data_IF_091189144003
#
_entry.id   IF_091189144003
#
_cell.length_a   1.000
_cell.length_b   1.000
_cell.length_c   1.000
_cell.angle_alpha   90.00
_cell.angle_beta   90.00
_cell.angle_gamma   90.00
#
_symmetry.space_group_name_H-M   'P 1'
#
loop_
_entity.id
_entity.type
_entity.pdbx_description
1 polymer ?
#
# COMPACT_ATOMS: atom_id res chain seq x y z
N UNK A 1 -34.11 28.79 27.99
CA UNK A 1 -32.64 28.06 27.87
C UNK A 1 -33.41 26.39 27.22
N UNK A 2 -35.06 26.12 28.18
CA UNK A 2 -35.62 24.88 27.54
C UNK A 2 -35.53 24.62 26.76
N UNK A 3 -36.55 25.70 25.80
CA UNK A 3 -36.62 25.24 24.13
C UNK A 3 -35.55 24.46 23.24
N UNK A 4 -34.30 25.22 23.16
CA UNK A 4 -33.01 24.88 22.70
C UNK A 4 -32.70 23.50 22.99
N UNK A 5 -32.67 23.36 24.26
CA UNK A 5 -32.28 22.06 24.67
C UNK A 5 -33.29 20.84 24.03
N UNK A 6 -34.49 21.21 23.73
CA UNK A 6 -35.58 20.22 23.07
C UNK A 6 -35.68 20.11 21.67
N UNK A 7 -35.05 21.28 20.92
CA UNK A 7 -34.75 21.49 19.37
C UNK A 7 -33.80 20.61 19.37
N UNK A 8 -32.65 20.59 20.59
CA UNK A 8 -31.49 19.73 19.67
C UNK A 8 -31.73 17.98 20.22
N UNK A 9 -32.18 17.54 21.23
CA UNK A 9 -33.64 16.24 21.36
C UNK A 9 -34.08 15.66 20.34
N UNK A 10 -35.19 16.59 19.59
CA UNK A 10 -35.60 16.27 18.41
C UNK A 10 -34.91 16.13 16.90
N UNK A 11 -33.80 17.10 17.11
CA UNK A 11 -32.54 16.93 15.86
C UNK A 11 -31.76 15.47 16.27
N UNK A 12 -31.49 15.05 17.16
CA UNK A 12 -30.77 13.86 17.90
C UNK A 12 -31.67 12.61 17.30
N UNK A 13 -32.81 12.65 17.60
CA UNK A 13 -33.88 11.56 17.43
C UNK A 13 -33.72 11.13 15.98
N UNK A 14 -33.89 12.45 15.16
CA UNK A 14 -33.86 12.28 13.65
C UNK A 14 -32.72 11.74 12.56
N UNK A 15 -31.70 12.48 13.49
CA UNK A 15 -30.30 11.48 13.06
C UNK A 15 -30.64 10.30 13.45
N UNK A 16 -30.98 9.54 14.74
CA UNK A 16 -31.11 8.13 14.91
C UNK A 16 -31.97 7.53 13.92
N UNK A 17 -33.37 7.87 13.53
CA UNK A 17 -33.34 7.66 12.37
C UNK A 17 -32.98 7.56 11.43
N UNK A 18 -32.19 8.38 10.80
CA UNK A 18 -31.57 8.29 9.31
C UNK A 18 -30.32 6.98 9.59
N UNK A 19 -29.45 7.49 10.92
CA UNK A 19 -28.70 6.07 11.24
C UNK A 19 -29.44 4.36 11.04
N UNK A 20 -30.41 4.07 11.59
CA UNK A 20 -31.07 3.26 11.12
C UNK A 20 -31.17 2.88 9.78
N UNK A 21 -31.71 3.79 8.79
CA UNK A 21 -31.87 3.93 7.37
C UNK A 21 -30.50 2.75 6.84
N UNK A 22 -29.60 4.15 7.46
CA UNK A 22 -28.27 3.76 7.16
C UNK A 22 -27.66 2.39 7.16
N UNK A 23 -27.75 1.34 8.28
CA UNK A 23 -27.96 0.55 8.66
C UNK A 23 -28.43 -0.60 7.31
N UNK A 24 -30.05 -0.51 7.60
CA UNK A 24 -30.41 -1.06 6.55
C UNK A 24 -29.77 -1.03 5.12
N UNK A 25 -29.58 0.47 4.61
CA UNK A 25 -29.00 0.31 3.36
C UNK A 25 -27.48 -0.45 2.68
N UNK A 26 -27.16 -0.70 4.26
CA UNK A 26 -25.63 -1.03 4.75
C UNK A 26 -26.02 -2.90 4.54
N UNK A 27 -26.57 -3.40 5.47
CA UNK A 27 -27.12 -4.72 5.01
C UNK A 27 -27.73 -5.27 4.01
N UNK A 28 -28.51 -4.19 3.38
CA UNK A 28 -28.90 -4.49 1.82
C UNK A 28 -27.19 -4.82 0.94
N UNK A 29 -26.51 -3.89 0.71
CA UNK A 29 -25.23 -4.19 0.02
C UNK A 29 -24.27 -5.12 0.09
N UNK A 30 -24.28 -5.82 1.99
CA UNK A 30 -23.76 -6.92 2.38
C UNK A 30 -24.41 -7.78 2.02
N UNK A 31 -25.44 -8.04 1.78
CA UNK A 31 -26.36 -9.21 0.89
C UNK A 31 -25.68 -9.40 -0.35
N UNK A 32 -26.03 -8.16 -1.08
CA UNK A 32 -25.59 -8.15 -2.43
C UNK A 32 -24.22 -8.69 -2.99
N UNK A 33 -23.12 -8.44 -2.06
CA UNK A 33 -21.79 -8.80 -1.93
C UNK A 33 -21.83 -9.85 -1.84
N UNK A 34 -22.49 -10.97 -0.59
CA UNK A 34 -22.88 -12.45 -0.43
C UNK A 34 -22.43 -12.83 -1.84
N UNK A 35 -23.84 -12.32 -2.86
CA UNK A 35 -24.47 -13.30 -3.82
C UNK A 35 -23.41 -13.10 -5.00
N UNK A 36 -22.99 -11.41 -5.30
CA UNK A 36 -21.87 -11.83 -6.42
C UNK A 36 -20.54 -12.63 -5.52
N UNK A 37 -20.34 -12.77 -4.65
CA UNK A 37 -19.27 -13.68 -4.35
C UNK A 37 -19.47 -15.65 -4.47
N UNK A 38 -20.68 -15.60 -4.16
CA UNK A 38 -21.20 -17.18 -4.31
C UNK A 38 -21.61 -17.34 -6.34
N UNK A 39 -21.75 -15.82 -7.14
CA UNK A 39 -22.40 -16.16 -8.63
C UNK A 39 -20.69 -16.43 -9.25
N UNK A 40 -20.09 -16.06 -8.51
CA UNK A 40 -18.62 -15.86 -9.21
C UNK A 40 -17.97 -17.02 -8.62
N UNK A 41 -17.92 -17.84 -8.05
CA UNK A 41 -17.72 -19.19 -7.67
C UNK A 41 -18.17 -20.15 -8.37
N UNK A 42 -19.45 -19.73 -9.49
CA UNK A 42 -19.65 -20.58 -9.95
C UNK A 42 -19.26 -20.12 -11.59
N UNK A 43 -18.52 -19.18 -12.02
CA UNK A 43 -18.20 -18.94 -13.31
C UNK A 43 -16.30 -18.83 -13.14
N UNK A 44 -15.86 -19.30 -12.13
CA UNK A 44 -14.61 -19.22 -12.06
C UNK A 44 -13.54 -18.25 -12.09
N UNK A 45 -14.46 -17.25 -12.29
CA UNK A 45 -14.13 -15.10 -12.64
C UNK A 45 -13.13 -15.55 -11.50
N UNK A 46 -12.05 -14.40 -12.10
CA UNK A 46 -11.15 -13.96 -11.01
C UNK A 46 -12.04 -12.89 -9.88
N UNK A 47 -11.58 -12.39 -8.46
CA UNK A 47 -12.11 -11.46 -7.84
C UNK A 47 -11.43 -10.56 -8.10
N UNK A 48 -11.69 -9.52 -8.88
CA UNK A 48 -11.26 -8.27 -8.92
C UNK A 48 -10.56 -7.63 -7.95
N UNK A 49 -9.80 -6.82 -7.83
CA UNK A 49 -9.55 -5.90 -5.96
C UNK A 49 -10.75 -4.79 -6.48
N UNK A 50 -11.26 -4.40 -5.22
CA UNK A 50 -11.62 -3.56 -5.70
C UNK A 50 -11.05 -2.33 -6.02
N UNK A 51 -11.90 -1.44 -7.09
CA UNK A 51 -11.08 -0.40 -8.21
C UNK A 51 -11.27 0.87 -7.47
N UNK A 52 -10.14 1.90 -7.13
CA UNK A 52 -10.22 3.47 -6.15
C UNK A 52 -11.76 3.76 -7.76
N UNK A 53 -11.74 3.21 -9.02
CA UNK A 53 -12.59 4.03 -9.53
C UNK A 53 -14.11 4.30 -9.32
N UNK A 54 -14.69 3.08 -8.38
CA UNK A 54 -15.68 2.64 -7.93
C UNK A 54 -16.11 3.40 -7.04
N UNK A 55 -14.99 3.67 -6.39
CA UNK A 55 -15.42 5.19 -5.25
C UNK A 55 -15.09 6.34 -5.85
N UNK A 56 -14.55 7.31 -6.55
CA UNK A 56 -14.41 7.76 -6.73
C UNK A 56 -15.85 7.93 -7.73
N UNK A 57 -16.20 7.25 -8.74
CA UNK A 57 -17.28 7.65 -9.33
C UNK A 57 -18.42 7.76 -7.96
N UNK A 58 -18.46 7.03 -7.17
CA UNK A 58 -19.46 7.43 -5.66
C UNK A 58 -19.44 8.88 -5.42
N UNK A 59 -18.02 9.36 -4.54
CA UNK A 59 -17.91 10.70 -4.43
C UNK A 59 -18.03 11.97 -5.36
N UNK A 60 -17.78 11.18 -6.86
CA UNK A 60 -18.01 12.56 -7.75
C UNK A 60 -20.05 12.70 -7.88
N UNK A 61 -20.79 11.54 -7.92
CA UNK A 61 -21.65 11.90 -7.58
C UNK A 61 -22.64 12.55 -6.49
N UNK A 62 -22.12 12.78 -5.33
CA UNK A 62 -22.26 13.30 -4.18
C UNK A 62 -21.82 14.73 -4.33
N UNK A 63 -21.57 15.25 -6.25
CA UNK A 63 -21.37 16.77 -5.59
C UNK A 63 -22.39 17.69 -4.96
N UNK A 64 -22.14 18.78 -4.42
CA UNK A 64 -22.97 18.96 -3.33
C UNK A 64 -23.69 19.02 -2.16
N UNK A 65 -23.03 18.20 -1.96
CA UNK A 65 -23.79 17.80 -0.18
C UNK A 65 -22.27 18.32 0.65
N UNK A 66 -23.14 18.40 1.40
CA UNK A 66 -22.26 19.19 3.28
C UNK A 66 -21.08 18.40 3.44
N UNK A 67 -20.70 17.08 3.14
CA UNK A 67 -20.07 16.14 3.60
C UNK A 67 -18.83 16.40 2.49
N UNK A 68 -17.45 16.54 3.43
CA UNK A 68 -16.02 16.51 2.36
C UNK A 68 -15.77 15.76 1.61
N UNK A 69 -15.40 15.99 0.57
CA UNK A 69 -15.29 14.27 -0.07
C UNK A 69 -14.19 13.32 -0.10
N UNK A 70 -12.97 14.00 0.66
CA UNK A 70 -12.28 12.93 1.30
C UNK A 70 -13.08 12.42 2.41
N UNK A 71 -13.91 13.04 3.30
CA UNK A 71 -14.26 12.36 4.46
C UNK A 71 -15.17 11.12 3.75
N UNK A 72 -16.29 11.51 2.74
CA UNK A 72 -17.03 10.51 1.69
C UNK A 72 -15.36 9.34 1.35
N UNK A 73 -14.60 9.56 0.86
CA UNK A 73 -13.67 8.95 0.31
C UNK A 73 -13.32 8.15 1.46
N UNK A 74 -12.95 8.28 2.62
CA UNK A 74 -12.62 7.30 3.52
C UNK A 74 -14.46 6.52 4.21
N UNK A 75 -14.94 6.93 3.83
CA UNK A 75 -16.54 6.09 4.49
C UNK A 75 -16.76 4.98 3.42
N UNK A 76 -16.52 5.11 2.33
CA UNK A 76 -16.91 4.38 1.12
C UNK A 76 -15.97 3.53 1.02
N UNK A 77 -14.64 3.65 1.20
CA UNK A 77 -13.20 2.95 1.01
C UNK A 77 -13.69 1.62 2.04
N UNK A 78 -14.31 1.98 3.77
CA UNK A 78 -14.12 1.01 4.71
C UNK A 78 -15.23 0.02 4.02
N UNK A 79 -16.50 0.68 3.46
CA UNK A 79 -17.61 -0.01 3.26
C UNK A 79 -17.41 -0.91 2.28
N UNK A 80 -16.55 -0.55 1.10
CA UNK A 80 -16.32 -1.64 0.00
C UNK A 80 -15.67 -2.60 -0.04
N UNK A 81 -14.28 -2.16 1.19
CA UNK A 81 -12.95 -3.54 1.41
C UNK A 81 -14.07 -4.14 2.01
N UNK A 82 -15.15 -3.66 3.27
CA UNK A 82 -15.55 -5.11 4.14
C UNK A 82 -16.91 -5.71 3.06
N UNK A 83 -17.31 -5.41 2.50
CA UNK A 83 -17.90 -6.31 1.42
C UNK A 83 -17.54 -6.51 0.55
N UNK A 84 -16.07 -6.52 0.13
CA UNK A 84 -14.92 -7.58 -0.63
C UNK A 84 -15.15 -8.53 0.07
N UNK A 85 -14.46 -8.83 1.51
CA UNK A 85 -14.49 -9.40 2.40
C UNK A 85 -15.69 -10.26 2.27
N UNK A 86 -16.76 -9.51 2.26
CA UNK A 86 -17.73 -10.95 2.55
C UNK A 86 -17.90 -11.40 1.10
N UNK A 87 -17.06 -11.07 0.10
CA UNK A 87 -17.50 -11.82 -1.25
C UNK A 87 -16.60 -12.87 -1.28
N UNK A 88 -15.78 -13.06 -0.62
CA UNK A 88 -14.91 -14.02 0.05
C UNK A 88 -13.84 -13.85 0.94
N UNK A 89 -13.73 -14.79 1.68
CA UNK A 89 -12.45 -14.27 2.82
C UNK A 89 -10.94 -14.36 2.39
N UNK A 90 -10.97 -12.76 2.71
CA UNK A 90 -9.36 -12.62 2.26
C UNK A 90 -8.58 -12.73 3.32
N UNK A 91 -7.11 -13.23 3.30
CA UNK A 91 -6.26 -13.60 4.08
C UNK A 91 -4.92 -12.53 3.12
N UNK A 92 -4.58 -11.56 3.52
CA UNK A 92 -3.75 -10.58 3.60
C UNK A 92 -2.24 -10.66 3.88
N UNK A 93 -0.97 -11.38 3.56
CA UNK A 93 0.32 -11.21 3.51
C UNK A 93 0.58 -9.98 3.96
N UNK A 94 1.54 -9.63 4.86
CA UNK A 94 2.62 -8.41 4.14
C UNK A 94 4.07 -8.55 5.55
N UNK A 95 4.75 -7.55 4.52
CA UNK A 95 6.12 -7.83 5.05
C UNK A 95 6.33 -6.91 6.19
N UNK A 96 6.78 -7.00 7.56
CA UNK A 96 7.12 -6.22 8.74
C UNK A 96 6.16 -6.77 9.71
N UNK A 97 6.21 -6.00 10.76
CA UNK A 97 5.06 -6.68 12.35
C UNK A 97 3.88 -5.52 12.18
N UNK A 98 2.68 -6.63 13.07
CA UNK A 98 2.08 -5.46 13.09
C UNK A 98 2.21 -4.46 13.50
N UNK A 99 1.35 -3.54 13.35
CA UNK A 99 1.59 -2.09 13.02
C UNK A 99 2.44 -1.30 11.96
N UNK A 100 3.32 -2.14 11.88
CA UNK A 100 4.19 -1.55 10.99
C UNK A 100 3.80 -0.72 9.36
N UNK A 101 4.71 0.04 9.11
CA UNK A 101 3.85 0.83 7.52
C UNK A 101 3.30 -0.33 6.32
N UNK A 102 3.83 -1.32 5.82
CA UNK A 102 3.37 -2.23 5.39
C UNK A 102 1.56 -2.94 6.24
N UNK A 103 1.82 -2.98 7.40
CA UNK A 103 0.31 -3.31 7.73
C UNK A 103 -0.73 -2.08 7.75
N UNK A 104 -0.34 -0.87 8.03
CA UNK A 104 -0.80 0.05 7.87
C UNK A 104 -1.89 0.39 6.32
N UNK A 105 -0.75 0.33 5.30
CA UNK A 105 -0.93 0.29 4.35
C UNK A 105 -1.82 -0.68 3.58
N UNK A 106 -1.50 -2.39 4.03
CA UNK A 106 -2.54 -3.53 3.26
C UNK A 106 -3.72 -2.74 4.06
N UNK A 107 -4.06 -2.55 5.34
CA UNK A 107 -5.11 -2.01 5.86
C UNK A 107 -5.88 -1.48 5.32
N UNK A 108 -4.99 0.06 4.48
CA UNK A 108 -5.75 1.15 4.03
C UNK A 108 -6.44 0.83 2.63
N UNK A 109 -5.83 -0.45 2.22
CA UNK A 109 -6.24 -1.37 1.10
C UNK A 109 -7.43 -1.67 1.04
N UNK A 110 -7.69 -2.84 2.15
CA UNK A 110 -8.76 -4.29 2.25
C UNK A 110 -8.72 -4.05 3.59
N UNK A 111 -9.26 -2.84 4.43
CA UNK A 111 -10.23 -2.54 5.18
C UNK A 111 -10.25 -3.50 6.62
N UNK A 112 -10.85 -2.77 7.49
CA UNK A 112 -10.29 -3.45 9.12
C UNK A 112 -11.39 -5.59 8.93
N UNK A 113 -11.75 -5.83 8.04
CA UNK A 113 -12.73 -6.55 7.82
C UNK A 113 -11.82 -8.08 7.16
N UNK A 114 -10.37 -7.48 6.81
CA UNK A 114 -9.70 -8.66 6.35
C UNK A 114 -9.07 -9.40 7.11
N UNK A 115 -8.20 -10.51 7.13
CA UNK A 115 -7.18 -11.51 8.26
C UNK A 115 -5.59 -10.77 7.46
N UNK A 116 -5.37 -10.42 8.50
CA UNK A 116 -3.69 -10.19 8.39
C UNK A 116 -2.78 -10.99 8.53
N UNK A 117 -1.64 -11.23 7.94
CA UNK A 117 -0.58 -12.00 8.41
C UNK A 117 0.54 -11.09 8.35
N UNK A 118 1.22 -11.34 9.51
CA UNK A 118 2.74 -10.37 9.09
C UNK A 118 3.83 -11.80 9.17
N UNK A 119 4.84 -10.97 8.46
CA UNK A 119 5.79 -11.67 7.81
C UNK A 119 7.47 -11.05 8.28
N UNK A 120 8.21 -11.77 7.77
CA UNK A 120 9.49 -11.53 8.49
C UNK A 120 10.71 -10.89 6.99
N UNK A 121 10.13 -11.06 6.33
CA UNK A 121 10.86 -10.57 4.43
C UNK A 121 9.98 -10.75 3.64
N UNK A 122 9.98 -9.92 2.42
CA UNK A 122 9.26 -10.43 1.14
C UNK A 122 9.34 -11.63 0.73
N UNK A 123 9.90 -12.30 0.55
CA UNK A 123 10.58 -13.70 -0.01
C UNK A 123 9.11 -14.40 1.32
N UNK A 124 9.18 -14.55 2.36
CA UNK A 124 8.42 -15.23 3.22
C UNK A 124 6.69 -14.60 3.19
N UNK A 125 6.32 -13.01 2.96
CA UNK A 125 5.33 -12.53 2.41
C UNK A 125 4.48 -13.48 1.18
N UNK A 126 5.69 -13.49 0.36
CA UNK A 126 5.07 -14.26 -1.14
C UNK A 126 5.13 -15.65 -1.01
N UNK A 127 5.86 -15.92 -0.30
CA UNK A 127 5.33 -17.46 0.25
C UNK A 127 4.24 -17.79 0.72
N UNK A 128 3.82 -17.23 1.65
CA UNK A 128 2.30 -17.20 2.03
C UNK A 128 1.65 -17.57 1.16
N UNK A 129 1.14 -16.15 -0.42
CA UNK A 129 0.53 -16.23 -1.07
C UNK A 129 1.12 -17.80 -1.91
N UNK A 130 2.26 -18.47 -2.40
CA UNK A 130 2.37 -19.17 -2.96
C UNK A 130 1.79 -20.47 -2.91
N UNK A 131 1.87 -20.75 -1.55
CA UNK A 131 1.15 -21.54 -0.65
C UNK A 131 -0.35 -21.72 -0.61
N UNK A 132 -1.16 -20.29 -0.59
CA UNK A 132 -2.37 -20.35 -0.89
C UNK A 132 -2.87 -20.37 0.84
N UNK A 133 -2.14 -19.93 1.63
CA UNK A 133 -2.22 -19.18 3.14
C UNK A 133 -2.97 -18.23 2.91
N UNK A 134 -2.19 -17.20 2.46
CA UNK A 134 -2.97 -15.60 1.66
C UNK A 134 -3.21 -15.24 0.19
N UNK A 135 -4.30 -14.72 0.41
CA UNK A 135 -4.93 -14.39 -0.93
C UNK A 135 -4.21 -13.65 -1.95
N UNK A 136 -3.59 -12.65 -1.09
CA UNK A 136 -2.78 -11.48 -1.53
C UNK A 136 -1.44 -11.58 -0.37
N UNK A 137 -0.40 -10.73 -1.37
CA UNK A 137 0.48 -10.28 -0.57
C UNK A 137 0.63 -8.31 -0.99
N UNK A 138 1.15 -7.94 0.27
CA UNK A 138 1.30 -6.42 0.47
C UNK A 138 2.87 -6.05 0.58
N UNK A 139 3.65 -5.61 -0.52
CA UNK A 139 5.05 -5.58 0.04
C UNK A 139 5.58 -4.37 -0.86
N UNK A 140 6.76 -3.91 -0.09
CA UNK A 140 7.02 -2.54 -0.51
C UNK A 140 7.82 -3.11 -1.91
N UNK A 141 7.16 -2.07 -2.80
CA UNK A 141 7.87 -1.68 -4.21
C UNK A 141 9.01 -0.94 -5.04
N UNK A 142 8.41 0.05 -3.83
CA UNK A 142 9.17 1.37 -4.51
C UNK A 142 9.22 2.78 -3.03
N UNK A 143 10.56 3.07 -3.37
CA UNK A 143 10.51 4.26 -2.53
C UNK A 143 10.88 5.95 -3.58
N UNK A 144 10.37 6.88 -2.64
CA UNK A 144 10.55 8.14 -3.29
C UNK A 144 12.51 7.98 -3.70
N UNK A 145 13.02 7.80 -2.46
CA UNK A 145 13.97 8.25 -2.15
C UNK A 145 15.13 7.07 -2.52
N UNK A 146 14.97 5.73 -2.47
CA UNK A 146 15.58 5.19 -3.04
C UNK A 146 15.52 3.79 -4.33
N UNK A 147 14.31 4.13 -5.06
CA UNK A 147 13.81 3.79 -6.23
C UNK A 147 13.05 2.52 -5.75
N UNK A 148 13.22 1.61 -6.82
CA UNK A 148 12.65 0.20 -6.45
C UNK A 148 13.55 -0.83 -5.41
N UNK A 149 12.30 -1.46 -4.79
CA UNK A 149 12.67 -2.14 -3.95
C UNK A 149 13.57 -3.19 -3.97
N UNK A 150 14.79 -3.40 -4.03
CA UNK A 150 15.51 -4.63 -4.55
C UNK A 150 14.99 -6.01 -3.91
N UNK A 151 14.77 -6.17 -2.63
CA UNK A 151 14.03 -7.62 -2.42
C UNK A 151 12.86 -7.53 -3.30
N UNK A 152 12.02 -6.77 -3.18
CA UNK A 152 10.72 -7.12 -3.85
C UNK A 152 11.11 -7.51 -5.59
N UNK A 153 12.17 -7.29 -6.07
CA UNK A 153 11.92 -7.61 -7.42
C UNK A 153 12.94 -8.68 -7.35
N UNK A 154 13.94 -8.97 -6.43
CA UNK A 154 14.09 -10.52 -6.53
C UNK A 154 13.44 -11.98 -6.06
N UNK A 155 12.48 -11.24 -5.60
CA UNK A 155 11.56 -12.26 -4.59
C UNK A 155 10.43 -12.98 -6.12
N UNK A 156 10.15 -11.81 -6.79
CA UNK A 156 9.41 -11.67 -7.64
C UNK A 156 9.82 -12.43 -9.13
N UNK A 157 11.20 -12.43 -9.25
CA UNK A 157 11.69 -12.42 -10.57
C UNK A 157 11.84 -14.02 -10.38
N UNK A 158 11.60 -14.82 -9.99
CA UNK A 158 11.95 -16.39 -9.83
C UNK A 158 10.10 -16.96 -9.39
N UNK A 159 9.16 -16.11 -9.10
CA UNK A 159 8.26 -16.52 -8.33
C UNK A 159 7.42 -16.63 -9.89
N UNK A 160 6.20 -17.42 -9.96
CA UNK A 160 4.58 -17.33 -11.15
C UNK A 160 4.03 -16.44 -10.45
N UNK A 161 4.01 -15.43 -9.09
CA UNK A 161 2.67 -14.23 -8.62
C UNK A 161 3.04 -13.28 -9.75
N UNK A 162 1.57 -12.34 -9.18
CA UNK A 162 1.59 -11.21 -10.00
C UNK A 162 1.41 -10.05 -9.47
N UNK A 163 2.20 -8.71 -9.76
CA UNK A 163 1.90 -7.87 -9.34
C UNK A 163 0.46 -7.67 -9.78
N UNK A 164 -0.92 -7.24 -8.56
CA UNK A 164 -2.04 -7.20 -9.61
C UNK A 164 -2.32 -5.88 -9.11
N UNK A 165 -2.32 -5.25 -7.93
CA UNK A 165 -2.08 -3.50 -8.23
C UNK A 165 -0.95 -2.75 -7.38
N UNK A 166 -0.40 -1.18 -7.61
CA UNK A 166 -0.23 -0.58 -6.75
C UNK A 166 -0.63 0.30 -6.27
N UNK A 167 -0.20 0.95 -5.11
CA UNK A 167 -0.61 2.06 -4.88
C UNK A 167 0.11 2.59 -3.52
N UNK A 168 0.24 3.69 -3.84
CA UNK A 168 0.93 4.79 -2.41
C UNK A 168 0.43 5.29 -1.62
N UNK A 169 1.18 5.35 -0.44
CA UNK A 169 0.67 5.89 0.58
C UNK A 169 1.84 6.91 1.79
N UNK A 170 2.00 7.60 2.18
CA UNK A 170 2.65 8.61 2.80
C UNK A 170 3.26 7.17 4.17
N UNK A 171 4.69 7.94 4.18
CA UNK A 171 4.67 7.22 5.36
C UNK A 171 5.73 8.52 5.94
N UNK A 172 4.16 8.43 6.61
CA UNK A 172 4.94 10.84 7.46
C UNK A 172 5.39 9.88 9.14
N UNK A 173 6.44 10.29 9.92
CA UNK A 173 6.64 9.98 11.16
C UNK A 173 6.21 10.94 11.85
N UNK A 174 5.39 10.84 13.12
CA UNK A 174 5.00 11.73 14.16
C UNK A 174 5.89 11.52 15.40
N UNK A 175 5.78 12.52 16.24
CA UNK A 175 6.36 12.28 17.24
C UNK A 175 5.15 11.86 18.46
N UNK A 176 4.85 10.71 18.85
CA UNK A 176 3.81 10.64 20.33
C UNK A 176 4.12 10.16 21.22
N UNK A 177 3.42 10.82 22.54
CA UNK A 177 3.31 10.30 23.77
C UNK A 177 2.43 10.22 24.56
N UNK A 178 2.01 9.90 25.86
CA UNK A 178 1.58 9.83 26.97
C UNK A 178 1.53 11.44 27.31
N UNK A 179 2.60 12.22 27.21
CA UNK A 179 3.07 13.48 27.59
C UNK A 179 1.83 14.68 27.00
N UNK A 180 1.65 15.37 28.09
CA UNK A 180 0.25 16.92 26.88
C UNK A 180 1.50 17.89 26.56
N UNK A 181 2.65 17.75 26.58
CA UNK A 181 3.58 18.61 25.66
C UNK A 181 4.99 18.48 25.30
N UNK A 182 5.04 18.94 24.17
CA UNK A 182 6.78 18.41 23.66
C UNK A 182 7.97 19.05 24.63
N UNK A 183 7.43 19.67 25.57
CA UNK A 183 8.58 20.52 26.44
C UNK A 183 8.51 19.54 27.86
N UNK A 184 7.99 18.80 28.22
CA UNK A 184 7.80 17.30 28.96
C UNK A 184 8.57 15.94 28.56
N UNK A 185 9.06 16.15 27.63
CA UNK A 185 9.49 14.89 26.76
C UNK A 185 11.10 14.89 28.02
N UNK A 186 11.68 14.07 28.10
CA UNK A 186 13.24 13.95 28.37
C UNK A 186 13.89 12.70 27.43
N UNK A 187 13.06 11.48 27.10
CA UNK A 187 13.66 10.36 26.17
C UNK A 187 12.54 10.43 24.98
N UNK A 188 13.22 10.03 24.48
CA UNK A 188 12.93 10.01 22.57
C UNK A 188 13.35 8.17 22.10
N UNK A 189 12.36 7.51 22.00
CA UNK A 189 12.57 5.97 21.13
C UNK A 189 12.58 5.89 19.58
N UNK A 190 13.21 5.60 19.12
CA UNK A 190 13.29 5.60 17.58
C UNK A 190 14.09 4.69 17.07
N UNK A 191 14.47 4.00 16.05
CA UNK A 191 14.66 2.94 15.18
C UNK A 191 16.14 4.17 14.55
N UNK A 192 17.34 3.60 14.46
CA UNK A 192 18.19 4.31 13.92
C UNK A 192 17.80 4.68 11.96
N UNK A 193 17.22 4.45 11.53
CA UNK A 193 16.36 5.24 10.23
C UNK A 193 15.73 6.09 10.59
N UNK A 194 14.51 5.58 11.49
CA UNK A 194 13.62 6.76 11.84
C UNK A 194 14.37 8.05 12.27
N UNK A 195 15.57 7.67 13.26
CA UNK A 195 16.38 8.85 14.07
C UNK A 195 17.35 10.05 12.76
N UNK A 196 17.88 9.11 11.95
CA UNK A 196 18.42 9.45 10.73
C UNK A 196 17.66 10.39 9.87
N UNK A 197 16.19 10.39 9.81
CA UNK A 197 15.26 11.22 8.71
C UNK A 197 14.89 12.26 9.79
N UNK A 198 14.61 12.49 11.17
CA UNK A 198 14.60 13.16 12.23
C UNK A 198 15.59 14.12 12.54
N UNK A 199 16.93 14.65 12.15
CA UNK A 199 18.04 14.92 12.71
C UNK A 199 17.90 16.92 13.50
N UNK A 200 17.05 17.09 12.34
CA UNK A 200 16.81 18.75 12.38
C UNK A 200 15.75 18.87 13.53
N UNK A 201 14.64 18.12 13.19
CA UNK A 201 13.54 17.80 14.22
C UNK A 201 13.90 18.05 15.48
N UNK A 202 14.86 16.61 15.68
CA UNK A 202 15.56 16.40 17.32
C UNK A 202 16.21 17.64 17.92
N UNK A 203 17.04 18.17 16.85
CA UNK A 203 18.14 19.03 17.73
C UNK A 203 16.95 20.03 17.61
N UNK A 204 16.08 20.70 17.20
CA UNK A 204 15.73 22.43 16.99
C UNK A 204 14.30 22.04 18.71
N UNK A 205 13.42 20.26 18.18
CA UNK A 205 12.56 21.10 19.05
C UNK A 205 12.23 20.00 20.85
N UNK A 206 13.77 19.12 20.62
CA UNK A 206 14.17 18.45 21.77
C UNK A 206 15.79 18.21 22.02
N UNK A 207 16.03 19.39 21.88
CA UNK A 207 17.65 19.67 22.31
C UNK A 207 18.08 18.84 23.54
N UNK A 208 16.94 18.76 24.80
CA UNK A 208 17.23 18.22 26.19
C UNK A 208 17.16 16.60 26.43
N UNK A 209 16.65 16.41 25.26
CA UNK A 209 15.68 15.19 25.28
C UNK A 209 17.31 14.02 25.09
N UNK A 210 16.53 13.04 25.83
CA UNK A 210 17.80 11.36 25.48
C UNK A 210 17.50 10.61 24.32
N UNK A 211 18.31 10.79 23.36
CA UNK A 211 17.70 9.63 21.85
C UNK A 211 18.19 7.84 22.11
N UNK A 212 17.22 7.19 22.79
CA UNK A 212 17.44 5.98 22.59
C UNK A 212 17.60 5.43 20.92
N UNK A 213 18.32 4.65 21.00
CA UNK A 213 17.64 3.63 19.40
C UNK A 213 17.42 2.29 19.79
N UNK A 214 16.23 1.81 19.25
CA UNK A 214 15.68 0.52 19.13
C UNK A 214 15.66 0.09 17.84
N UNK A 215 15.07 -1.56 17.58
CA UNK A 215 15.13 -2.00 16.58
C UNK A 215 13.82 -1.84 15.75
N UNK A 216 12.98 -1.52 15.99
CA UNK A 216 11.82 -1.17 15.60
C UNK A 216 10.56 -0.30 16.21
N UNK A 217 9.91 0.64 14.89
CA UNK A 217 9.06 1.67 15.79
C UNK A 217 7.90 1.15 16.61
N UNK A 218 7.40 -0.01 16.57
CA UNK A 218 6.58 -0.66 17.53
C UNK A 218 7.50 -0.63 19.09
N UNK A 219 8.60 -1.35 18.76
CA UNK A 219 9.32 -1.63 20.44
C UNK A 219 9.06 -0.06 20.84
N UNK A 220 9.79 1.21 19.99
CA UNK A 220 9.81 2.15 20.50
C UNK A 220 8.54 3.06 20.93
N UNK A 221 7.08 2.74 20.75
CA UNK A 221 6.02 2.79 21.21
C UNK A 221 5.69 2.66 22.07
N UNK A 222 6.21 1.06 22.10
CA UNK A 222 5.86 0.32 23.41
C UNK A 222 6.51 0.77 24.79
N UNK A 223 7.92 0.91 24.94
CA UNK A 223 8.80 1.78 25.76
C UNK A 223 7.96 3.18 25.98
N UNK A 224 8.09 3.85 25.04
CA UNK A 224 7.13 5.08 25.34
C UNK A 224 5.98 5.05 25.87
N UNK A 225 5.50 4.10 25.72
CA UNK A 225 3.39 4.01 26.51
C UNK A 225 4.24 3.39 27.99
N UNK A 226 5.09 3.11 28.34
CA UNK A 226 5.38 2.65 29.56
C UNK A 226 6.30 3.70 30.69
N UNK A 227 6.41 4.89 29.89
CA UNK A 227 7.16 6.17 30.15
C UNK A 227 6.25 7.52 29.98
N UNK A 228 5.03 7.82 30.89
CA UNK A 228 4.59 9.38 30.44
C UNK A 228 5.76 10.57 30.10
N UNK A 229 6.98 10.14 30.85
CA UNK A 229 7.96 11.35 29.76
C UNK A 229 9.03 11.02 28.69
N UNK A 230 8.26 9.70 27.86
CA UNK A 230 8.47 9.54 26.73
C UNK A 230 8.16 9.88 25.80
N UNK A 231 8.94 9.83 24.16
CA UNK A 231 8.24 9.99 23.20
C UNK A 231 8.82 8.59 22.08
N UNK A 232 8.05 8.18 20.91
CA UNK A 232 8.45 7.69 19.87
C UNK A 232 7.96 8.39 18.85
N UNK A 233 9.26 8.64 17.97
CA UNK A 233 9.09 8.19 16.52
C UNK A 233 8.67 7.29 15.50
N UNK A 234 7.36 7.43 15.22
CA UNK A 234 6.75 6.28 14.50
C UNK A 234 5.49 6.75 14.14
N UNK A 235 4.87 6.28 13.16
CA UNK A 235 3.76 6.59 12.35
C UNK A 235 2.27 6.24 13.18
N UNK A 236 1.47 6.85 12.72
CA UNK A 236 0.22 7.07 13.74
C UNK A 236 -0.56 5.76 14.12
N UNK A 237 -0.56 5.18 13.05
CA UNK A 237 -1.39 3.94 13.87
C UNK A 237 -0.73 3.15 14.32
N UNK A 238 0.59 2.70 14.59
CA UNK A 238 1.77 2.49 15.75
C UNK A 238 1.28 3.18 17.25
N UNK A 239 1.35 4.41 17.27
CA UNK A 239 0.97 5.14 17.86
C UNK A 239 -0.01 4.67 18.49
N UNK A 240 -1.05 5.38 17.70
CA UNK A 240 -2.67 5.13 18.25
C UNK A 240 -2.74 3.46 18.71
N UNK A 241 -1.96 2.32 18.29
CA UNK A 241 -2.31 0.84 18.93
C UNK A 241 -1.69 0.94 20.00
N UNK A 242 -0.83 1.51 20.82
CA UNK A 242 0.26 1.85 22.39
C UNK A 242 -1.02 2.64 22.90
N UNK A 243 -1.93 3.36 22.51
CA UNK A 243 -2.60 4.57 23.12
C UNK A 243 -1.79 5.58 23.23
N UNK A 244 -0.93 5.86 22.59
CA UNK A 244 -0.02 7.46 22.21
C UNK A 244 -0.69 8.02 21.44
N UNK A 245 -0.88 9.61 22.08
CA UNK A 245 -1.15 10.40 20.97
C UNK A 245 -0.09 11.43 20.10
N UNK A 246 -0.61 12.07 19.47
CA UNK A 246 0.52 12.73 18.61
C UNK A 246 0.77 14.10 18.79
N UNK A 247 1.74 14.30 19.42
CA UNK A 247 1.85 15.45 19.50
C UNK A 247 2.62 16.54 18.42
N UNK A 248 3.20 15.49 17.70
CA UNK A 248 3.72 16.69 16.87
C UNK A 248 3.51 15.85 15.44
N UNK A 249 3.06 16.31 14.37
CA UNK A 249 2.90 15.33 13.14
C UNK A 249 4.33 15.86 12.02
N UNK A 250 4.58 15.18 11.02
CA UNK A 250 5.42 15.01 9.74
C UNK A 250 6.89 16.16 9.93
N UNK A 251 7.45 14.93 11.09
CA UNK A 251 8.60 14.93 11.99
C UNK A 251 10.00 14.80 11.05
N UNK A 252 9.52 14.56 9.89
CA UNK A 252 10.43 14.59 9.18
C UNK A 252 11.37 15.50 8.34
N UNK A 253 12.81 15.35 8.27
CA UNK A 253 14.04 16.48 7.89
C UNK A 253 13.58 16.97 6.39
N UNK A 254 12.71 15.99 5.55
CA UNK A 254 13.08 15.69 4.30
C UNK A 254 11.54 15.88 3.51
N UNK A 255 10.39 16.36 4.68
CA UNK A 255 9.38 16.16 4.32
C UNK A 255 8.78 15.01 4.01
N UNK A 256 7.86 14.81 3.50
CA UNK A 256 6.70 13.27 3.02
C UNK A 256 7.53 12.15 2.51
N UNK A 257 7.32 11.10 2.92
CA UNK A 257 7.78 9.73 2.22
C UNK A 257 6.98 9.35 1.46
N UNK A 258 6.97 8.79 0.42
CA UNK A 258 5.71 8.12 -0.44
C UNK A 258 6.41 6.76 -0.54
N UNK A 259 6.16 5.81 0.08
CA UNK A 259 6.17 4.16 -0.87
C UNK A 259 5.02 3.82 -1.52
N UNK A 260 5.54 3.36 -2.75
CA UNK A 260 4.79 2.80 -3.42
C UNK A 260 4.22 1.04 -2.75
N UNK A 261 3.44 0.84 -2.45
CA UNK A 261 3.31 -0.89 -2.40
C UNK A 261 2.70 -1.71 -3.87
N UNK A 262 3.18 -2.79 -4.11
CA UNK A 262 2.89 -3.50 -4.99
C UNK A 262 1.70 -4.98 -3.97
N UNK A 263 0.67 -5.08 -4.65
CA UNK A 263 -0.54 -6.01 -4.08
C UNK A 263 0.20 -7.15 -4.95
N UNK A 264 0.77 -8.66 -4.69
CA UNK A 264 0.63 -9.48 -5.55
C UNK A 264 -0.55 -10.65 -5.58
N UNK A 265 -0.69 -11.13 -6.07
CA UNK A 265 -1.62 -12.86 -6.65
C UNK A 265 -1.20 -13.37 -7.22
N UNK A 266 -1.85 -14.65 -7.54
CA UNK A 266 -1.64 -15.97 -8.08
C UNK A 266 -2.05 -15.71 -9.61
N UNK A 267 -3.11 -14.64 -9.99
CA UNK A 267 -4.29 -14.35 -10.90
C UNK A 267 -3.95 -13.07 -11.38
N UNK A 268 -3.73 -12.68 -12.92
CA UNK A 268 -3.28 -11.44 -13.40
C UNK A 268 -4.44 -10.16 -13.06
N UNK A 269 -4.38 -9.34 -13.41
CA UNK A 269 -5.26 -8.47 -12.74
C UNK A 269 -6.03 -8.55 -14.69
N UNK A 270 -7.38 -7.93 -14.40
CA UNK A 270 -8.15 -7.55 -15.47
C UNK A 270 -7.53 -5.80 -15.62
N UNK A 271 -7.70 -5.85 -17.01
CA UNK A 271 -7.70 -4.44 -17.95
C UNK A 271 -8.45 -3.10 -17.73
N UNK A 272 -7.98 -2.15 -17.30
CA UNK A 272 -8.51 -0.89 -16.87
C UNK A 272 -8.36 0.47 -17.73
N UNK A 273 -7.64 0.09 -18.58
CA UNK A 273 -6.92 1.44 -19.70
C UNK A 273 -6.21 2.55 -19.08
N UNK A 274 -5.76 2.20 -17.97
CA UNK A 274 -5.01 2.91 -17.24
C UNK A 274 -3.76 2.37 -16.62
N UNK A 275 -3.65 1.33 -17.30
CA UNK A 275 -2.45 0.01 -17.02
C UNK A 275 -1.03 0.03 -16.83
N UNK A 276 -0.04 -0.09 -16.03
CA UNK A 276 1.52 0.15 -16.51
C UNK A 276 1.35 -2.02 -16.56
N UNK A 277 2.31 -1.54 -17.26
CA UNK A 277 3.05 -3.30 -17.00
C UNK A 277 4.80 -3.33 -16.52
N UNK A 278 4.68 -4.14 -15.48
CA UNK A 278 6.46 -4.55 -14.98
C UNK A 278 6.78 -5.63 -15.84
N UNK A 279 8.39 -5.59 -16.47
CA UNK A 279 8.99 -6.50 -17.15
C UNK A 279 10.25 -6.69 -16.40
N UNK A 280 10.80 -7.89 -16.75
CA UNK A 280 12.09 -7.83 -15.88
C UNK A 280 13.45 -9.04 -17.07
N UNK A 281 14.12 -8.48 -17.80
CA UNK A 281 14.74 -9.15 -18.90
C UNK A 281 16.76 -9.13 -18.35
N UNK A 282 16.98 -10.01 -19.22
CA UNK A 282 18.44 -10.26 -19.09
C UNK A 282 18.63 -10.37 -20.74
N UNK A 283 19.67 -9.25 -21.45
CA UNK A 283 20.27 -9.39 -22.37
C UNK A 283 21.84 -9.80 -22.62
N UNK A 284 22.59 -10.08 -23.56
CA UNK A 284 23.80 -10.64 -23.74
C UNK A 284 24.75 -9.17 -23.45
N UNK A 285 26.01 -9.46 -22.99
CA UNK A 285 26.57 -8.57 -23.02
C UNK A 285 27.87 -8.00 -24.23
N UNK A 286 26.64 -7.11 -24.94
CA UNK A 286 27.18 -7.09 -26.65
C UNK A 286 26.70 -5.50 -26.59
N UNK A 287 27.76 -4.94 -27.56
CA UNK A 287 26.83 -3.45 -27.84
C UNK A 287 25.61 -3.94 -28.56
N UNK A 288 24.85 -2.73 -28.35
CA UNK A 288 23.49 -2.20 -29.26
C UNK A 288 22.28 -3.33 -27.83
N UNK A 289 23.00 -4.46 -27.24
CA UNK A 289 21.44 -5.62 -26.92
C UNK A 289 20.53 -4.73 -26.15
N UNK A 290 20.49 -3.95 -25.32
CA UNK A 290 19.22 -3.49 -24.90
C UNK A 290 18.74 -2.40 -25.64
N UNK A 291 19.52 -2.04 -26.68
CA UNK A 291 18.72 -0.90 -27.15
C UNK A 291 17.74 -1.58 -28.50
N UNK A 292 18.13 -2.93 -28.77
CA UNK A 292 17.40 -3.85 -29.93
C UNK A 292 16.02 -3.92 -28.49
N UNK A 293 15.98 -4.42 -27.65
CA UNK A 293 15.01 -4.46 -26.67
C UNK A 293 14.24 -3.34 -26.96
N UNK A 294 14.70 -2.00 -26.13
CA UNK A 294 14.41 -0.68 -25.93
C UNK A 294 13.48 -0.30 -27.20
N UNK A 295 13.97 -0.45 -28.47
CA UNK A 295 13.53 -0.60 -29.91
C UNK A 295 12.01 -0.90 -29.62
N UNK A 296 11.53 -2.06 -29.26
CA UNK A 296 10.49 -3.00 -29.71
C UNK A 296 9.58 -2.39 -29.19
N UNK A 297 9.27 -1.64 -28.21
CA UNK A 297 8.44 -1.18 -27.47
C UNK A 297 8.28 0.57 -28.07
N UNK A 298 9.61 0.99 -28.41
CA UNK A 298 9.59 2.69 -29.53
C UNK A 298 8.77 2.92 -30.76
N UNK A 299 9.08 1.47 -31.60
CA UNK A 299 8.25 0.93 -32.29
C UNK A 299 6.96 0.84 -32.81
N UNK A 300 6.03 0.66 -31.69
CA UNK A 300 5.22 -0.03 -31.50
C UNK A 300 4.48 1.06 -30.69
N UNK A 301 5.09 2.49 -30.26
CA UNK A 301 4.28 3.57 -29.60
C UNK A 301 4.37 3.28 -28.10
N UNK A 302 4.75 2.47 -28.01
CA UNK A 302 4.63 1.91 -26.48
C UNK A 302 5.90 3.17 -25.54
N UNK A 303 5.37 3.59 -24.39
CA UNK A 303 6.00 4.16 -23.91
C UNK A 303 6.77 3.92 -22.53
N UNK A 304 7.82 3.68 -22.74
CA UNK A 304 8.44 3.50 -21.25
C UNK A 304 8.50 4.15 -19.77
N UNK A 305 8.27 4.02 -18.88
CA UNK A 305 7.63 5.20 -17.53
C UNK A 305 9.26 4.88 -16.52
N UNK A 306 9.58 3.71 -16.43
CA UNK A 306 10.92 3.19 -15.82
C UNK A 306 11.59 2.32 -16.65
N UNK A 307 12.64 2.22 -16.34
CA UNK A 307 14.31 1.81 -16.51
C UNK A 307 14.75 1.45 -15.43
N UNK A 308 15.66 0.44 -14.79
CA UNK A 308 16.53 0.28 -13.82
C UNK A 308 17.59 -1.23 -14.13
N UNK A 309 18.79 -0.80 -14.09
CA UNK A 309 19.60 -1.95 -13.84
C UNK A 309 19.72 -2.54 -13.09
N UNK A 310 20.70 -4.19 -12.87
CA UNK A 310 20.95 -4.57 -11.52
C UNK A 310 22.29 -5.56 -12.21
N UNK A 311 23.52 -5.87 -11.46
CA UNK A 311 23.94 -6.96 -11.17
C UNK A 311 23.13 -8.38 -11.16
N UNK A 312 23.16 -9.61 -11.81
CA UNK A 312 22.77 -10.50 -11.60
C UNK A 312 23.55 -11.26 -10.44
N UNK A 313 23.08 -11.79 -9.56
CA UNK A 313 23.78 -12.26 -8.65
C UNK A 313 24.22 -13.54 -8.81
N UNK A 314 25.37 -13.86 -8.64
CA UNK A 314 26.05 -14.82 -9.28
C UNK A 314 26.87 -15.25 -10.38
N UNK A 315 26.49 -14.53 -11.58
CA UNK A 315 26.76 -14.08 -12.79
C UNK A 315 27.53 -13.14 -12.88
N UNK A 316 29.34 -13.20 -12.74
CA UNK A 316 30.21 -11.57 -13.43
C UNK A 316 29.17 -11.23 -14.23
N UNK A 317 29.35 -9.91 -14.34
CA UNK A 317 29.09 -8.97 -15.08
C UNK A 317 27.91 -8.98 -16.27
N UNK A 318 26.83 -9.52 -15.67
CA UNK A 318 24.97 -9.54 -16.40
C UNK A 318 24.54 -9.10 -15.48
N UNK A 319 23.79 -7.62 -16.51
CA UNK A 319 22.46 -7.40 -15.90
C UNK A 319 21.16 -7.65 -15.58
N UNK A 320 20.29 -7.34 -15.31
CA UNK A 320 19.43 -7.71 -15.27
C UNK A 320 18.19 -6.13 -15.36
N UNK A 321 17.76 -6.12 -16.62
CA UNK A 321 16.99 -5.13 -16.09
C UNK A 321 15.45 -5.25 -15.93
N UNK A 322 14.63 -3.95 -15.78
CA UNK A 322 13.70 -3.75 -15.22
C UNK A 322 13.14 -2.55 -15.48
N UNK A 323 11.41 -2.64 -16.29
CA UNK A 323 11.14 -1.86 -17.06
C UNK A 323 9.75 -1.59 -16.65
N UNK A 324 9.28 -0.55 -16.38
CA UNK A 324 7.66 0.20 -16.61
C UNK A 324 7.17 0.48 -17.95
N UNK A 325 6.23 0.01 -18.63
CA UNK A 325 5.84 0.29 -19.83
C UNK A 325 4.12 0.65 -19.55
N UNK A 326 3.39 1.70 -20.02
CA UNK A 326 2.35 2.22 -20.28
C UNK A 326 1.45 1.03 -21.03
N UNK A 327 0.37 0.70 -20.67
CA UNK A 327 -0.29 -0.14 -21.02
C UNK A 327 -0.81 -1.63 -20.42
N UNK A 328 -1.35 -2.32 -20.25
CA UNK A 328 -1.68 -3.82 -19.99
C UNK A 328 -0.91 -4.80 -20.90
N UNK A 329 -0.37 -6.28 -20.34
CA UNK A 329 0.05 -6.92 -21.48
C UNK A 329 -1.00 -7.86 -22.14
N UNK A 330 -1.80 -7.70 -22.27
CA UNK A 330 -3.24 -8.14 -23.11
C UNK A 330 -3.06 -6.96 -24.57
N UNK A 331 -2.63 -5.58 -24.43
CA UNK A 331 -2.66 -5.18 -25.49
C UNK A 331 -1.57 -5.17 -26.22
N UNK A 332 -2.21 -5.07 -27.80
CA UNK A 332 -2.08 -5.21 -28.76
C UNK A 332 -0.68 -5.06 -29.12
N UNK A 333 -0.12 -3.36 -29.13
CA UNK A 333 1.16 -2.84 -29.04
C UNK A 333 2.13 -3.93 -27.87
N UNK A 334 1.60 -4.09 -26.83
CA UNK A 334 2.59 -4.28 -25.74
C UNK A 334 2.67 -6.29 -26.10
N UNK A 335 1.73 -7.02 -26.69
CA UNK A 335 1.92 -8.73 -26.84
C UNK A 335 3.23 -8.24 -27.98
N UNK A 336 2.75 -7.79 -29.22
CA UNK A 336 4.01 -7.68 -30.23
C UNK A 336 5.23 -7.28 -29.67
N UNK A 337 5.02 -6.20 -28.55
CA UNK A 337 6.66 -5.92 -28.25
C UNK A 337 6.90 -6.97 -27.29
N UNK A 338 6.79 -7.47 -26.40
CA UNK A 338 6.89 -8.38 -25.64
C UNK A 338 7.51 -10.04 -26.00
N UNK A 339 7.13 -10.37 -27.22
CA UNK A 339 6.92 -10.75 -28.30
C UNK A 339 8.33 -10.89 -28.54
N UNK A 340 8.93 -10.02 -29.43
CA UNK A 340 9.88 -9.35 -29.86
C UNK A 340 11.39 -9.36 -29.03
N UNK A 341 10.63 -9.04 -27.78
CA UNK A 341 12.07 -8.86 -26.13
C UNK A 341 12.16 -10.18 -26.00
N UNK A 342 10.94 -10.98 -25.69
CA UNK A 342 10.98 -12.82 -25.38
C UNK A 342 12.70 -13.27 -26.09
N UNK A 343 12.71 -13.04 -27.42
CA UNK A 343 13.04 -13.38 -28.49
C UNK A 343 15.04 -12.81 -28.58
N UNK A 344 14.63 -11.80 -28.24
CA UNK A 344 16.30 -11.16 -28.15
C UNK A 344 16.57 -11.39 -26.75
N UNK A 345 16.20 -11.60 -25.19
CA UNK A 345 16.41 -11.85 -24.44
C UNK A 345 16.76 -13.13 -23.93
N UNK A 346 18.06 -13.00 -22.98
CA UNK A 346 18.37 -14.30 -22.88
C UNK A 346 17.26 -15.02 -20.97
N UNK A 347 17.02 -13.92 -20.81
CA UNK A 347 15.90 -14.05 -19.79
C UNK A 347 14.81 -12.99 -19.81
N UNK A 348 13.51 -13.42 -19.93
CA UNK A 348 12.00 -12.79 -19.51
C UNK A 348 11.15 -12.97 -18.95
N UNK A 349 10.38 -12.33 -18.29
CA UNK A 349 9.09 -12.11 -17.46
C UNK A 349 8.67 -10.80 -17.38
N UNK A 350 7.25 -11.27 -17.24
CA UNK A 350 6.21 -10.18 -17.42
C UNK A 350 6.11 -10.55 -15.52
N UNK A 351 6.19 -9.57 -14.56
CA UNK A 351 5.83 -9.74 -13.32
C UNK A 351 4.29 -9.15 -12.97
N UNK A 352 3.63 -8.35 -14.00
CA UNK A 352 2.45 -7.85 -13.79
C UNK A 352 1.99 -7.23 -14.79
N UNK A 353 0.78 -6.53 -14.72
CA UNK A 353 0.06 -5.03 -15.30
C UNK A 353 -0.60 -5.27 -14.29
N UNK A 354 -0.96 -3.37 -14.17
CA UNK A 354 -1.66 -2.88 -12.79
C UNK A 354 -1.83 -1.26 -12.87
N UNK A 355 -2.90 -1.25 -12.27
CA UNK A 355 -3.63 0.03 -12.08
C UNK A 355 -2.17 0.73 -10.80
N UNK A 356 -2.16 2.09 -11.47
CA UNK A 356 -1.43 2.47 -9.83
C UNK A 356 -2.60 3.96 -9.19
N UNK A 357 -2.40 3.57 -8.05
CA UNK A 357 -3.46 4.66 -7.16
C UNK A 357 -3.09 5.28 -5.95
#
# INVERSE_FOLDING_TARGET
MTDKRREVEELRQEIGKVDAQLLVALERRAKLSKRVGEARKSLASPISLPERAQIEAIVSGAAGTDLPPEALREIFREIVATCFSLEAPVVVAFCGLDGAFAHAAARSRFGVAAEYTACDSVASTLDEVTRQRASYAVVPYETRTDGLMQATIAALTPSDLKIVACFETNVNLQLASKAGSIAEIEKVYASAKDRAHCQRFIAADLPGAQIVDVKTPMGACQLAAADPRSAALAHESIAAHHGLEVLKRNVRDEGEERVRYAIVGTRPSSRSGGDLTAVVFAVSDAPGALHEVLKQFAERGVNLTKIQSRPTPGESWQYLFFIEVQGHATDRPIVGAIEEVRRHSKFFKVLGSYTTS
#
